data_IF_478376870712
#
_entry.id   IF_478376870712
#
_cell.length_a   1.000
_cell.length_b   1.000
_cell.length_c   1.000
_cell.angle_alpha   90.00
_cell.angle_beta   90.00
_cell.angle_gamma   90.00
#
_symmetry.space_group_name_H-M   'P 1'
#
loop_
_entity.id
_entity.type
_entity.pdbx_description
1 polymer ?
#
# COMPACT_ATOMS: atom_id res chain seq x y z
N UNK A 1 7.46 20.70 -55.14
CA UNK A 1 8.47 20.76 -54.16
C UNK A 1 8.16 21.79 -53.17
N UNK A 2 7.03 21.95 -52.91
CA UNK A 2 6.49 22.99 -52.18
C UNK A 2 6.21 22.54 -50.47
N UNK A 3 5.77 21.39 -49.88
CA UNK A 3 5.50 20.62 -48.88
C UNK A 3 6.12 20.35 -47.45
N UNK A 4 7.78 20.82 -47.31
CA UNK A 4 8.18 20.31 -46.38
C UNK A 4 8.53 21.27 -45.60
N UNK A 5 8.50 22.61 -45.97
CA UNK A 5 8.73 23.89 -45.39
C UNK A 5 7.77 24.46 -44.54
N UNK A 6 6.14 23.97 -44.56
CA UNK A 6 4.67 24.34 -43.83
C UNK A 6 5.16 23.93 -42.90
N UNK A 7 5.43 22.95 -42.51
CA UNK A 7 5.33 21.65 -41.29
C UNK A 7 6.74 22.23 -40.46
N UNK A 8 7.92 23.00 -40.99
CA UNK A 8 8.53 23.27 -39.74
C UNK A 8 8.33 24.51 -39.35
N UNK A 9 7.47 25.97 -39.77
CA UNK A 9 7.01 26.83 -39.49
C UNK A 9 5.70 27.12 -38.76
N UNK A 10 4.67 25.74 -38.50
CA UNK A 10 3.64 25.10 -37.68
C UNK A 10 4.41 24.64 -36.17
N UNK A 11 5.40 24.17 -35.67
CA UNK A 11 6.59 23.29 -35.39
C UNK A 11 7.27 24.43 -34.20
N UNK A 12 7.55 25.35 -35.09
CA UNK A 12 7.75 26.46 -34.06
C UNK A 12 6.85 27.81 -33.69
N UNK A 13 5.57 27.97 -34.25
CA UNK A 13 4.79 28.52 -33.36
C UNK A 13 4.21 28.08 -32.40
N UNK A 14 4.13 26.57 -32.61
CA UNK A 14 3.69 25.96 -31.56
C UNK A 14 4.70 25.82 -30.11
N UNK A 15 5.44 26.14 -30.56
CA UNK A 15 6.77 26.49 -29.63
C UNK A 15 6.63 27.49 -28.66
N UNK A 16 6.50 28.45 -29.52
CA UNK A 16 6.10 29.89 -29.14
C UNK A 16 5.11 29.99 -28.06
N UNK A 17 4.32 29.32 -28.62
CA UNK A 17 2.48 29.71 -27.42
C UNK A 17 2.97 28.74 -26.18
N UNK A 18 3.49 27.79 -26.70
CA UNK A 18 3.94 26.80 -25.20
C UNK A 18 5.07 27.41 -24.32
N UNK A 19 6.14 28.21 -25.10
CA UNK A 19 7.10 28.84 -23.95
C UNK A 19 6.04 30.18 -23.58
N UNK A 20 4.88 31.03 -24.32
CA UNK A 20 4.55 32.04 -23.71
C UNK A 20 3.26 31.68 -22.63
N UNK A 21 2.75 30.12 -22.54
CA UNK A 21 2.02 29.08 -21.51
C UNK A 21 2.80 29.03 -20.01
N UNK A 22 3.92 28.37 -20.36
CA UNK A 22 4.57 27.94 -19.09
C UNK A 22 5.42 28.77 -19.07
N UNK A 23 5.65 30.38 -19.46
CA UNK A 23 6.06 31.56 -18.84
C UNK A 23 5.38 32.16 -17.67
N UNK A 24 4.05 31.79 -18.03
CA UNK A 24 2.93 32.93 -16.99
C UNK A 24 2.79 31.61 -16.07
N UNK A 25 2.94 30.26 -16.25
CA UNK A 25 2.81 29.35 -14.95
C UNK A 25 3.79 28.87 -13.91
N UNK A 26 4.77 29.56 -13.90
CA UNK A 26 6.31 29.68 -13.23
C UNK A 26 6.84 31.01 -12.75
N UNK A 27 5.58 32.10 -12.97
CA UNK A 27 6.48 33.85 -12.37
C UNK A 27 4.90 34.11 -12.08
N UNK A 28 4.70 33.25 -11.31
CA UNK A 28 3.34 33.94 -10.12
C UNK A 28 3.70 33.92 -8.75
N UNK A 29 4.20 34.98 -8.61
CA UNK A 29 4.32 35.64 -6.99
C UNK A 29 4.51 34.67 -6.44
N UNK A 30 5.16 34.75 -5.05
CA UNK A 30 4.95 34.19 -3.53
C UNK A 30 4.34 35.13 -2.70
N UNK A 31 3.14 34.86 -2.47
CA UNK A 31 2.60 35.12 -0.88
C UNK A 31 1.70 34.34 -0.17
N UNK A 32 2.49 34.25 1.19
CA UNK A 32 2.24 33.06 2.22
C UNK A 32 0.84 32.95 2.88
N UNK A 33 -0.37 33.47 2.41
CA UNK A 33 -1.42 32.75 2.56
C UNK A 33 -2.05 31.52 1.84
N UNK A 34 -2.36 30.80 2.42
CA UNK A 34 -2.80 29.46 2.41
C UNK A 34 -4.51 29.78 1.94
N UNK A 35 -4.24 29.54 0.36
CA UNK A 35 -5.68 29.97 -0.28
C UNK A 35 -6.61 27.99 -0.03
N UNK A 36 -7.36 28.30 1.32
CA UNK A 36 -8.02 27.43 1.23
C UNK A 36 -9.30 27.15 0.15
N UNK A 37 -9.82 28.56 -0.33
CA UNK A 37 -10.74 28.92 -0.51
C UNK A 37 -10.06 28.08 -2.20
N UNK A 38 -9.16 28.31 -2.63
CA UNK A 38 -8.97 27.55 -4.24
C UNK A 38 -8.83 25.62 -3.52
N UNK A 39 -7.84 25.31 -2.74
CA UNK A 39 -8.39 24.50 -2.28
C UNK A 39 -9.66 23.54 -2.23
N UNK A 40 -10.55 23.98 -1.76
CA UNK A 40 -11.64 23.78 -1.41
C UNK A 40 -12.79 24.01 -3.22
N UNK A 41 -12.41 25.05 -3.57
CA UNK A 41 -12.66 24.95 -4.87
C UNK A 41 -12.34 23.84 -6.17
N UNK A 42 -11.37 23.18 -5.87
CA UNK A 42 -10.91 22.12 -6.54
C UNK A 42 -11.42 20.52 -6.00
N UNK A 43 -11.89 20.84 -5.17
CA UNK A 43 -12.42 19.28 -3.75
C UNK A 43 -13.73 19.38 -4.75
N UNK A 44 -14.07 20.36 -5.43
CA UNK A 44 -15.81 20.00 -5.59
C UNK A 44 -16.22 19.20 -6.49
N UNK A 45 -14.68 19.22 -7.98
CA UNK A 45 -14.78 17.91 -8.99
C UNK A 45 -14.89 16.51 -8.03
N UNK A 46 -14.13 15.80 -6.96
CA UNK A 46 -13.78 14.80 -6.53
C UNK A 46 -15.57 14.73 -5.78
N UNK A 47 -15.81 15.55 -5.27
CA UNK A 47 -17.09 15.68 -4.30
C UNK A 47 -18.54 14.95 -5.50
N UNK A 48 -18.41 15.48 -6.47
CA UNK A 48 -19.72 14.91 -7.48
C UNK A 48 -18.59 13.37 -8.40
N UNK A 49 -17.68 13.25 -8.29
CA UNK A 49 -17.02 11.93 -8.60
C UNK A 49 -17.93 10.73 -7.30
N UNK A 50 -18.17 11.36 -6.63
CA UNK A 50 -18.41 10.52 -5.15
C UNK A 50 -19.95 9.62 -5.67
N UNK A 51 -20.98 10.37 -6.95
CA UNK A 51 -21.90 10.39 -7.21
C UNK A 51 -21.66 8.28 -7.26
N UNK A 52 -20.86 8.26 -8.44
CA UNK A 52 -20.53 6.63 -8.66
C UNK A 52 -21.06 5.92 -7.11
N UNK A 53 -19.89 6.13 -6.29
CA UNK A 53 -20.27 5.56 -4.68
C UNK A 53 -21.30 5.39 -4.47
N UNK A 54 -22.33 7.02 -4.54
CA UNK A 54 -23.31 6.38 -3.90
C UNK A 54 -24.22 5.60 -5.13
N UNK A 55 -23.97 5.05 -6.30
CA UNK A 55 -24.46 4.11 -7.04
C UNK A 55 -24.22 2.85 -6.59
N UNK A 56 -23.04 2.14 -5.70
CA UNK A 56 -22.53 1.24 -5.75
C UNK A 56 -23.45 1.09 -3.87
N UNK A 57 -23.20 1.86 -3.44
CA UNK A 57 -24.38 2.15 -2.16
C UNK A 57 -25.32 1.47 -2.23
N UNK A 58 -26.10 2.40 -3.12
CA UNK A 58 -27.68 1.85 -3.29
C UNK A 58 -28.03 0.39 -4.05
N UNK A 59 -26.88 -0.25 -5.02
CA UNK A 59 -27.01 -1.57 -5.11
C UNK A 59 -26.57 -2.34 -3.92
N UNK A 60 -25.62 -1.99 -2.83
CA UNK A 60 -25.53 -3.00 -1.63
C UNK A 60 -26.62 -2.67 -1.08
N UNK A 61 -27.67 -2.17 -0.89
CA UNK A 61 -28.85 -1.16 -0.36
C UNK A 61 -29.95 -2.69 -0.89
N UNK A 62 -30.03 -2.60 -1.92
CA UNK A 62 -30.77 -4.15 -2.89
C UNK A 62 -30.48 -4.97 -2.34
N UNK A 63 -29.08 -5.47 -2.11
CA UNK A 63 -28.79 -6.45 -1.43
C UNK A 63 -28.81 -7.06 -0.04
N UNK A 64 -28.82 -6.14 0.42
CA UNK A 64 -28.86 -6.34 2.36
C UNK A 64 -27.19 -6.44 3.02
N UNK A 65 -26.32 -6.42 2.37
CA UNK A 65 -25.14 -6.34 2.79
C UNK A 65 -24.61 -5.67 4.01
N UNK A 66 -25.32 -4.51 4.44
CA UNK A 66 -25.41 -4.30 5.80
C UNK A 66 -23.86 -3.21 5.94
N UNK A 67 -23.16 -3.07 5.07
CA UNK A 67 -21.98 -2.78 4.91
C UNK A 67 -22.15 -0.67 4.61
N UNK A 68 -23.65 -0.17 4.58
CA UNK A 68 -23.81 0.88 4.07
C UNK A 68 -23.79 1.75 5.17
N UNK A 69 -23.38 1.95 6.22
CA UNK A 69 -22.42 2.53 7.54
C UNK A 69 -21.49 3.02 7.25
N UNK A 70 -20.68 1.70 7.44
CA UNK A 70 -19.18 1.41 7.18
C UNK A 70 -18.46 1.99 5.90
N UNK A 71 -19.25 1.67 5.11
CA UNK A 71 -19.14 2.64 3.24
C UNK A 71 -18.82 4.02 3.55
N UNK A 72 -20.21 4.74 4.03
CA UNK A 72 -19.97 6.14 4.12
C UNK A 72 -19.36 6.69 4.91
N UNK A 73 -18.54 6.02 6.11
CA UNK A 73 -17.45 6.42 7.41
C UNK A 73 -16.57 6.37 6.37
N UNK A 74 -16.09 5.38 5.77
CA UNK A 74 -14.95 5.06 5.58
C UNK A 74 -14.52 6.08 4.17
N UNK A 75 -15.47 6.43 3.35
CA UNK A 75 -15.60 7.57 2.21
C UNK A 75 -15.07 8.68 3.11
N UNK A 76 -15.69 9.13 4.25
CA UNK A 76 -15.59 10.61 4.89
C UNK A 76 -14.20 10.63 5.27
N UNK A 77 -14.21 9.31 6.48
CA UNK A 77 -12.40 9.24 6.98
C UNK A 77 -11.39 8.93 5.70
N UNK A 78 -11.59 8.28 4.40
CA UNK A 78 -10.68 8.65 3.33
C UNK A 78 -10.55 10.01 2.75
N UNK A 79 -11.60 10.57 2.54
CA UNK A 79 -11.49 12.08 2.31
C UNK A 79 -10.80 12.97 3.14
N UNK A 80 -10.81 13.12 4.73
CA UNK A 80 -10.46 13.86 5.16
C UNK A 80 -9.09 13.68 5.20
N UNK A 81 -8.79 11.83 5.85
CA UNK A 81 -7.32 11.65 5.71
C UNK A 81 -6.65 11.80 4.43
N UNK A 82 -6.93 11.77 3.39
CA UNK A 82 -6.03 12.51 2.31
C UNK A 82 -6.04 13.94 2.06
N UNK A 83 -6.82 14.96 2.81
CA UNK A 83 -6.76 16.02 2.55
C UNK A 83 -5.84 16.48 4.04
N UNK A 84 -6.02 15.97 5.05
CA UNK A 84 -4.42 16.01 5.83
C UNK A 84 -3.12 15.62 5.46
N UNK A 85 -2.81 14.45 4.77
CA UNK A 85 -1.93 14.07 4.29
C UNK A 85 -1.41 15.22 3.18
N UNK A 86 -2.44 15.77 2.52
CA UNK A 86 -1.84 16.30 0.96
C UNK A 86 -1.20 17.45 1.88
N UNK A 87 -1.41 18.18 2.74
CA UNK A 87 -0.79 19.30 3.45
C UNK A 87 0.61 19.08 4.62
N UNK A 88 0.48 17.75 5.12
CA UNK A 88 1.22 17.19 5.77
C UNK A 88 2.56 16.86 4.78
N UNK A 89 2.61 16.20 3.42
CA UNK A 89 3.23 15.84 2.82
C UNK A 89 3.70 17.59 2.37
N UNK A 90 3.18 18.30 1.63
CA UNK A 90 3.57 19.97 1.11
C UNK A 90 4.82 20.42 2.06
N UNK A 91 4.30 20.34 3.86
CA UNK A 91 5.31 20.53 4.66
C UNK A 91 6.66 19.46 4.79
N UNK A 92 6.36 18.40 4.52
CA UNK A 92 7.84 17.21 4.70
C UNK A 92 8.72 17.61 3.10
N UNK A 93 8.10 17.92 2.09
CA UNK A 93 8.76 18.13 0.88
C UNK A 93 9.57 19.49 0.65
N UNK A 94 9.39 20.19 1.70
CA UNK A 94 9.98 21.45 1.58
C UNK A 94 10.79 21.01 2.92
N UNK A 95 11.21 20.73 3.77
CA UNK A 95 12.04 20.12 4.77
C UNK A 95 13.19 18.65 3.73
N UNK A 96 14.41 19.75 3.51
CA UNK A 96 15.64 18.34 2.68
C UNK A 96 16.38 17.68 3.99
N UNK A 97 15.26 17.23 5.25
CA UNK A 97 16.39 16.64 6.55
C UNK A 97 15.42 15.02 6.54
N UNK A 98 16.42 14.11 6.48
CA UNK A 98 16.19 12.49 6.31
C UNK A 98 15.34 12.55 7.69
N UNK A 99 15.15 12.96 8.83
CA UNK A 99 14.67 12.68 9.89
C UNK A 99 13.23 12.74 9.60
N UNK A 100 12.84 13.98 8.72
CA UNK A 100 11.15 13.46 8.09
C UNK A 100 10.79 12.48 7.69
N UNK A 101 11.91 11.78 7.13
CA UNK A 101 11.44 10.74 6.40
C UNK A 101 11.15 9.57 7.03
N UNK A 102 12.14 9.44 7.88
CA UNK A 102 12.21 8.35 8.68
C UNK A 102 11.02 8.50 9.66
N UNK A 103 11.03 9.43 10.07
CA UNK A 103 9.56 9.59 11.35
C UNK A 103 7.76 9.47 10.72
N UNK A 104 8.01 10.01 9.13
CA UNK A 104 7.19 9.48 8.55
C UNK A 104 6.93 8.05 8.05
N UNK A 105 8.11 7.08 7.56
CA UNK A 105 8.04 5.54 7.43
C UNK A 105 7.68 5.10 8.76
N UNK A 106 8.74 5.12 10.01
CA UNK A 106 7.63 5.12 11.54
C UNK A 106 6.38 5.04 11.83
N UNK A 107 5.69 6.20 11.51
CA UNK A 107 4.75 6.67 11.33
C UNK A 107 3.63 5.43 10.57
N UNK A 108 3.77 5.51 9.01
CA UNK A 108 3.20 4.58 8.47
C UNK A 108 3.17 3.34 8.58
N UNK A 109 4.48 2.38 9.29
CA UNK A 109 4.56 1.33 9.79
C UNK A 109 3.79 0.84 11.30
N UNK A 110 3.66 2.05 11.84
CA UNK A 110 2.97 1.86 13.62
C UNK A 110 1.17 1.59 13.14
N UNK A 111 0.82 2.53 11.96
CA UNK A 111 -0.82 2.22 11.38
C UNK A 111 -0.69 1.23 10.89
N UNK A 112 0.23 1.02 10.01
CA UNK A 112 0.29 -0.70 9.46
C UNK A 112 -0.14 -1.94 10.38
N UNK A 113 1.11 -1.95 10.99
CA UNK A 113 1.11 -3.09 12.16
C UNK A 113 -0.40 -3.10 12.86
N UNK A 114 -0.89 -1.76 13.63
CA UNK A 114 -2.29 -1.40 14.34
C UNK A 114 -3.14 -2.53 13.26
N UNK A 115 -2.95 -1.66 12.00
CA UNK A 115 -4.35 -2.30 11.21
C UNK A 115 -4.08 -3.82 11.15
N UNK A 116 -2.82 -4.31 10.32
CA UNK A 116 -2.86 -5.63 10.34
C UNK A 116 -3.44 -6.71 11.71
N UNK A 117 -2.73 -6.52 12.65
CA UNK A 117 -3.18 -6.79 13.97
C UNK A 117 -4.95 -6.48 14.06
N UNK A 118 -5.62 -5.68 13.57
CA UNK A 118 -6.97 -5.25 13.86
C UNK A 118 -7.79 -6.01 12.99
N UNK A 119 -7.11 -6.85 11.79
CA UNK A 119 -7.91 -7.67 10.25
C UNK A 119 -7.28 -9.08 11.06
N UNK A 120 -6.41 -9.86 12.18
CA UNK A 120 -6.54 -10.94 12.79
C UNK A 120 -6.74 -10.63 14.50
N UNK A 121 -8.19 -10.40 14.45
CA UNK A 121 -8.78 -10.03 15.93
C UNK A 121 -8.86 -11.03 17.00
N UNK A 122 -8.13 -12.00 16.77
CA UNK A 122 -7.81 -13.25 18.13
C UNK A 122 -6.32 -13.65 17.84
N UNK A 123 -5.53 -13.18 17.24
CA UNK A 123 -4.38 -13.32 17.05
C UNK A 123 -3.67 -12.81 18.73
N UNK A 124 -2.83 -13.31 19.67
CA UNK A 124 -2.26 -12.94 20.48
C UNK A 124 -0.57 -12.00 20.43
N UNK A 125 -1.06 -10.69 20.94
CA UNK A 125 -0.29 -9.54 20.31
C UNK A 125 -0.12 -9.22 18.90
N UNK A 126 -1.31 -9.47 18.46
CA UNK A 126 -1.10 -9.50 16.79
C UNK A 126 -0.62 -8.13 16.10
N UNK A 127 -1.20 -7.07 16.95
CA UNK A 127 -1.08 -5.76 16.53
C UNK A 127 0.93 -6.03 16.54
N UNK A 128 1.86 -6.39 17.64
CA UNK A 128 2.93 -6.64 17.63
C UNK A 128 3.60 -6.95 16.48
N UNK A 129 3.09 -8.11 16.16
CA UNK A 129 3.57 -9.51 15.37
C UNK A 129 2.97 -8.74 13.95
N UNK A 130 2.59 -7.97 13.49
CA UNK A 130 2.23 -7.57 12.41
C UNK A 130 3.14 -6.36 12.17
N UNK A 131 3.19 -5.48 13.20
CA UNK A 131 4.34 -4.46 13.34
C UNK A 131 5.19 -4.59 13.29
N UNK A 132 5.80 -5.78 13.79
CA UNK A 132 7.28 -6.39 13.67
C UNK A 132 7.60 -6.92 12.35
N UNK A 133 6.82 -8.11 11.90
CA UNK A 133 6.95 -8.51 10.70
C UNK A 133 7.07 -7.00 9.73
N UNK A 134 5.84 -6.39 9.11
CA UNK A 134 5.74 -5.59 8.15
C UNK A 134 6.83 -4.66 8.37
N UNK A 135 7.76 -4.09 9.83
CA UNK A 135 9.25 -3.19 10.03
C UNK A 135 10.25 -4.24 8.75
N UNK A 136 10.18 -5.29 9.55
CA UNK A 136 11.28 -6.18 9.00
C UNK A 136 11.24 -6.44 7.31
N UNK A 137 10.04 -6.63 6.79
CA UNK A 137 9.63 -6.84 5.16
C UNK A 137 10.27 -5.73 4.67
N UNK A 138 9.43 -4.45 5.23
CA UNK A 138 9.85 -3.51 4.32
C UNK A 138 11.32 -2.84 4.63
N UNK A 139 11.79 -2.62 5.49
CA UNK A 139 13.45 -2.61 6.08
C UNK A 139 14.10 -3.26 5.55
N UNK A 140 14.02 -4.25 5.04
CA UNK A 140 14.46 -4.99 4.09
C UNK A 140 15.18 -4.56 2.76
N UNK A 141 13.92 -4.58 2.08
CA UNK A 141 13.44 -3.68 0.99
C UNK A 141 14.10 -2.35 0.92
N UNK A 142 13.64 -1.86 2.02
CA UNK A 142 14.08 -0.72 1.39
C UNK A 142 15.99 -0.26 1.63
N UNK A 143 16.24 -0.71 2.64
CA UNK A 143 18.09 -0.94 2.87
C UNK A 143 18.68 -1.26 1.51
N UNK A 144 17.81 -2.42 0.68
CA UNK A 144 18.45 -2.99 -0.61
C UNK A 144 18.11 -1.68 -1.78
N UNK A 145 17.19 -0.93 -1.73
CA UNK A 145 16.94 -0.02 -2.52
C UNK A 145 17.77 1.43 -2.50
N UNK A 146 17.96 1.12 -1.45
CA UNK A 146 19.12 2.55 -0.52
C UNK A 146 20.46 2.14 -1.10
N UNK A 147 20.81 0.80 -1.09
CA UNK A 147 22.11 0.17 -1.39
C UNK A 147 22.31 0.19 -3.02
N UNK A 148 21.54 -0.39 -3.69
CA UNK A 148 21.21 -0.40 -5.26
C UNK A 148 21.49 1.24 -5.86
N UNK A 149 21.16 2.26 -4.66
CA UNK A 149 21.13 3.61 -5.54
C UNK A 149 20.04 3.83 -6.64
N UNK A 150 19.02 3.25 -6.54
CA UNK A 150 18.00 3.09 -7.71
C UNK A 150 17.19 4.45 -8.16
N UNK A 151 17.09 5.52 -6.53
CA UNK A 151 16.68 6.54 -6.90
C UNK A 151 17.30 7.69 -6.00
N UNK A 152 17.10 8.78 -6.38
CA UNK A 152 18.07 10.33 -5.40
C UNK A 152 16.80 10.08 -4.35
N UNK A 153 18.17 9.60 -2.53
CA UNK A 153 17.29 10.15 -1.43
C UNK A 153 16.68 10.93 -1.26
N UNK A 154 15.76 11.16 -1.61
CA UNK A 154 14.61 12.45 -1.76
C UNK A 154 13.15 12.21 -1.22
N UNK A 155 12.76 12.73 -0.05
CA UNK A 155 11.06 12.92 0.05
C UNK A 155 10.10 12.47 -0.48
N UNK A 156 10.14 13.23 -1.66
CA UNK A 156 9.40 12.79 -3.15
C UNK A 156 8.97 11.35 -3.54
N UNK A 157 10.47 10.91 -3.44
CA UNK A 157 10.40 9.22 -3.81
C UNK A 157 10.25 8.14 -2.70
N UNK A 158 10.57 8.79 -1.84
CA UNK A 158 10.77 7.51 -0.98
C UNK A 158 9.89 7.59 -0.06
N UNK A 159 8.94 8.74 0.31
CA UNK A 159 7.81 8.55 1.26
C UNK A 159 6.39 7.83 -0.20
N UNK A 160 6.51 8.42 -1.00
CA UNK A 160 5.63 7.41 -1.65
C UNK A 160 5.55 6.15 -2.16
N UNK A 161 6.76 5.42 -2.32
CA UNK A 161 7.84 4.14 -2.83
C UNK A 161 7.34 3.63 -1.08
N UNK A 162 7.42 3.98 0.04
CA UNK A 162 7.31 3.16 1.35
C UNK A 162 6.07 3.25 1.32
N UNK A 163 5.18 4.01 1.13
CA UNK A 163 3.69 3.93 1.69
C UNK A 163 3.33 2.66 0.59
N UNK A 164 3.48 2.28 -0.48
CA UNK A 164 3.14 1.41 -1.60
C UNK A 164 3.55 0.11 -0.92
N UNK A 165 4.96 0.20 0.00
CA UNK A 165 5.29 -1.21 0.42
C UNK A 165 4.84 -1.14 1.35
N UNK A 166 4.59 -0.27 2.08
CA UNK A 166 3.61 -0.43 3.63
C UNK A 166 2.58 -1.21 3.46
N UNK A 167 1.94 -0.49 2.46
CA UNK A 167 0.05 -0.49 2.63
C UNK A 167 0.41 -2.40 1.74
N UNK A 168 1.06 -2.39 1.19
CA UNK A 168 1.14 -3.88 0.57
C UNK A 168 1.12 -5.17 1.93
N UNK A 169 2.12 -4.76 2.15
CA UNK A 169 2.54 -5.73 2.88
C UNK A 169 1.81 -5.76 4.87
N UNK A 170 1.26 -5.02 4.96
CA UNK A 170 -0.09 -4.71 5.64
C UNK A 170 -1.23 -5.25 4.81
N UNK A 171 -1.62 -5.50 3.98
CA UNK A 171 -2.46 -6.45 3.52
C UNK A 171 -1.82 -7.65 3.40
N UNK A 172 -0.98 -8.00 2.98
CA UNK A 172 -0.71 -9.39 2.59
C UNK A 172 -0.78 -9.85 4.47
N UNK A 173 0.17 -9.35 5.13
CA UNK A 173 0.54 -9.82 6.31
C UNK A 173 -0.77 -9.73 7.04
N UNK A 174 -1.82 -9.25 7.28
CA UNK A 174 -3.60 -9.32 7.89
C UNK A 174 -4.08 -10.52 7.50
N UNK A 175 -3.95 -11.01 6.25
CA UNK A 175 -4.51 -11.37 5.55
C UNK A 175 -3.81 -12.87 5.76
N UNK A 176 -2.44 -13.10 5.83
CA UNK A 176 -1.92 -14.58 5.96
C UNK A 176 -2.29 -14.70 7.43
N UNK A 177 -2.26 -13.48 8.25
CA UNK A 177 -2.19 -14.12 9.93
C UNK A 177 -3.89 -14.55 10.49
N UNK A 178 -4.83 -14.46 9.95
CA UNK A 178 -6.17 -14.27 9.71
C UNK A 178 -6.14 -15.64 9.05
N UNK A 179 -5.76 -15.81 7.98
CA UNK A 179 -5.96 -17.49 7.38
C UNK A 179 -5.45 -18.19 7.89
N UNK A 180 -4.35 -18.17 8.44
CA UNK A 180 -3.76 -19.05 9.31
C UNK A 180 -4.46 -19.42 10.57
N UNK A 181 -4.70 -18.51 11.18
CA UNK A 181 -5.27 -18.44 12.31
C UNK A 181 -6.68 -19.55 12.30
N UNK A 182 -7.77 -18.98 10.97
CA UNK A 182 -8.83 -19.62 10.94
C UNK A 182 -8.70 -21.22 10.34
N UNK A 183 -7.52 -21.71 9.40
CA UNK A 183 -7.64 -22.77 8.85
C UNK A 183 -6.94 -23.80 9.90
N UNK A 184 -6.12 -23.08 10.87
CA UNK A 184 -5.75 -24.20 12.28
C UNK A 184 -6.73 -24.07 12.97
N UNK A 185 -8.02 -23.51 13.14
CA UNK A 185 -9.26 -23.55 14.05
C UNK A 185 -9.86 -24.52 13.36
N UNK A 186 -10.25 -24.68 11.73
CA UNK A 186 -10.71 -25.71 11.09
C UNK A 186 -10.81 -26.83 10.93
N UNK A 187 -8.57 -27.18 11.15
CA UNK A 187 -8.40 -28.51 10.74
C UNK A 187 -7.74 -29.05 12.15
N UNK A 188 -8.20 -28.41 13.32
CA UNK A 188 -8.01 -28.76 14.68
C UNK A 188 -7.51 -29.68 14.81
N UNK A 189 -8.26 -31.17 14.45
CA UNK A 189 -8.19 -32.23 15.00
C UNK A 189 -7.13 -32.80 14.03
N UNK A 190 -7.04 -32.00 13.18
CA UNK A 190 -5.43 -32.65 12.31
C UNK A 190 -4.34 -32.89 12.91
N UNK A 191 -4.36 -31.28 12.88
CA UNK A 191 -2.96 -30.94 14.17
C UNK A 191 -2.42 -31.42 15.78
N UNK A 192 -4.13 -31.48 16.10
CA UNK A 192 -3.93 -32.04 17.24
C UNK A 192 -3.05 -33.60 17.05
N UNK A 193 -3.68 -34.33 16.23
CA UNK A 193 -3.55 -35.60 16.01
C UNK A 193 -1.79 -35.53 15.37
N UNK A 194 -1.81 -34.86 14.56
CA UNK A 194 0.09 -34.63 14.10
C UNK A 194 0.77 -34.60 15.36
N UNK A 195 0.50 -33.97 16.58
CA UNK A 195 1.12 -33.45 17.93
C UNK A 195 0.94 -34.65 18.57
N UNK A 196 -0.12 -35.54 18.59
CA UNK A 196 0.11 -36.70 19.37
C UNK A 196 0.76 -37.52 18.45
N UNK A 197 0.33 -37.96 17.20
CA UNK A 197 1.89 -38.89 16.82
C UNK A 197 2.89 -38.57 16.66
N UNK A 198 3.76 -37.50 17.67
CA UNK A 198 5.06 -36.70 17.93
C UNK A 198 5.76 -35.72 16.98
N UNK A 199 4.81 -35.21 16.10
CA UNK A 199 5.08 -34.42 14.95
C UNK A 199 5.16 -32.60 15.81
N UNK A 200 6.55 -32.01 15.57
CA UNK A 200 6.56 -30.69 16.41
C UNK A 200 5.24 -29.63 15.42
N UNK A 201 5.47 -28.58 16.10
CA UNK A 201 3.98 -27.64 15.88
C UNK A 201 4.48 -26.98 14.55
N UNK A 202 6.20 -26.81 14.12
CA UNK A 202 5.66 -26.60 12.55
C UNK A 202 5.68 -27.36 11.69
N UNK A 203 5.49 -28.74 11.53
CA UNK A 203 5.22 -29.63 11.19
C UNK A 203 3.41 -29.95 11.30
N UNK A 204 3.26 -30.33 12.11
CA UNK A 204 1.83 -30.00 12.30
C UNK A 204 1.01 -28.65 11.78
N UNK A 205 1.40 -27.49 11.52
CA UNK A 205 0.99 -26.38 10.81
C UNK A 205 1.58 -26.21 9.39
N UNK A 206 2.57 -27.16 8.92
CA UNK A 206 3.21 -26.63 7.49
C UNK A 206 1.82 -26.33 6.30
N UNK A 207 0.99 -26.71 5.87
CA UNK A 207 0.17 -27.26 5.03
C UNK A 207 -0.80 -25.94 5.29
N UNK A 208 -1.38 -25.06 6.73
CA UNK A 208 -2.13 -24.30 7.01
C UNK A 208 -1.17 -23.22 6.33
N UNK A 209 0.18 -23.11 7.25
CA UNK A 209 1.03 -22.03 6.57
C UNK A 209 1.17 -21.51 5.25
N UNK A 210 1.20 -22.85 4.51
CA UNK A 210 1.07 -23.40 2.87
C UNK A 210 0.26 -22.05 2.15
N UNK A 211 -0.98 -22.79 2.90
CA UNK A 211 -1.93 -22.07 1.99
C UNK A 211 -2.65 -20.27 2.41
N UNK A 212 -2.11 -20.21 3.71
CA UNK A 212 -2.41 -18.96 3.89
C UNK A 212 -1.55 -17.93 3.11
N UNK A 213 -0.46 -18.59 3.16
CA UNK A 213 0.79 -17.71 2.15
C UNK A 213 0.14 -17.62 0.81
N UNK A 214 0.38 -18.64 0.10
CA UNK A 214 -0.48 -18.98 -1.16
C UNK A 214 -1.81 -17.55 -1.26
N UNK A 215 -2.48 -17.71 -0.61
CA UNK A 215 -4.37 -16.87 -0.41
C UNK A 215 -3.41 -15.66 0.08
N UNK A 216 -2.45 -15.10 0.36
CA UNK A 216 -2.49 -13.97 0.72
C UNK A 216 -1.53 -13.04 -0.28
N UNK A 217 -0.76 -13.81 -1.25
CA UNK A 217 0.25 -13.36 -2.11
C UNK A 217 -0.21 -13.52 -3.33
N UNK A 218 -1.54 -14.05 -3.56
CA UNK A 218 -1.78 -14.08 -5.00
C UNK A 218 -2.19 -12.92 -5.70
N UNK A 219 -3.06 -12.21 -4.67
CA UNK A 219 -3.57 -10.95 -5.60
C UNK A 219 -2.04 -9.58 -5.93
N UNK A 220 -1.02 -9.68 -4.97
CA UNK A 220 0.33 -9.22 -5.12
C UNK A 220 1.08 -10.43 -6.62
N UNK A 221 0.97 -11.28 -6.49
CA UNK A 221 1.58 -11.45 -7.80
C UNK A 221 0.50 -11.57 -9.07
N UNK A 222 -1.02 -11.50 -9.44
CA UNK A 222 -1.57 -11.49 -10.17
C UNK A 222 -1.44 -10.05 -10.65
N UNK A 223 -1.45 -9.12 -9.98
CA UNK A 223 -1.26 -7.80 -10.18
C UNK A 223 0.25 -7.72 -11.05
N UNK A 224 1.07 -8.19 -10.72
CA UNK A 224 2.57 -8.06 -11.21
C UNK A 224 2.23 -8.54 -12.34
N UNK A 225 1.65 -9.56 -13.22
CA UNK A 225 1.16 -10.06 -14.60
C UNK A 225 0.74 -9.83 -15.12
N UNK A 226 -0.21 -8.58 -14.79
CA UNK A 226 -1.42 -7.19 -15.61
C UNK A 226 -0.87 -6.01 -15.35
N UNK A 227 -0.11 -5.77 -14.32
CA UNK A 227 0.61 -4.55 -14.63
C UNK A 227 1.08 -4.12 -15.79
N UNK A 228 0.85 -3.26 -16.66
CA UNK A 228 1.35 -2.94 -18.15
C UNK A 228 0.80 -3.07 -19.13
N UNK A 229 -0.16 -4.07 -18.93
CA UNK A 229 -0.83 -4.72 -19.93
C UNK A 229 -2.10 -4.16 -19.98
N UNK A 230 -3.17 -3.96 -18.86
CA UNK A 230 -4.67 -4.06 -18.42
C UNK A 230 -4.65 -2.79 -17.76
N UNK A 231 -3.14 -2.26 -16.78
CA UNK A 231 -3.53 -1.09 -15.84
C UNK A 231 -2.24 -0.86 -15.82
N UNK A 232 -2.34 0.74 -16.06
CA UNK A 232 -0.79 1.06 -15.94
C UNK A 232 -0.75 1.98 -14.45
N UNK A 233 -0.08 1.53 -13.65
CA UNK A 233 -0.07 1.93 -12.45
C UNK A 233 0.20 3.38 -11.92
N UNK A 234 -0.48 4.42 -11.32
CA UNK A 234 -0.53 5.76 -10.86
C UNK A 234 0.61 6.50 -10.99
N UNK A 235 1.43 5.81 -9.92
CA UNK A 235 2.53 6.60 -9.91
C UNK A 235 3.07 6.39 -11.21
N UNK A 236 3.43 6.07 -11.63
CA UNK A 236 3.85 5.62 -14.16
C UNK A 236 2.67 6.51 -14.45
N UNK A 237 1.51 6.29 -14.49
CA UNK A 237 0.61 7.40 -15.01
C UNK A 237 0.81 8.67 -14.91
N UNK A 238 1.16 8.96 -13.08
CA UNK A 238 1.16 10.28 -13.00
C UNK A 238 2.69 11.34 -13.25
N UNK A 239 3.57 9.96 -13.93
CA UNK A 239 5.02 10.39 -14.15
C UNK A 239 5.04 11.21 -15.71
N UNK A 240 4.30 10.25 -16.29
CA UNK A 240 3.80 10.25 -17.63
C UNK A 240 3.30 11.44 -18.16
N UNK A 241 2.07 11.64 -17.21
CA UNK A 241 1.07 13.33 -17.21
C UNK A 241 1.91 14.40 -16.79
N UNK A 242 3.17 14.49 -15.95
CA UNK A 242 3.51 14.93 -15.40
C UNK A 242 4.91 15.26 -16.64
N UNK A 243 5.26 14.54 -18.01
CA UNK A 243 6.14 14.86 -18.56
C UNK A 243 7.31 14.76 -19.07
N UNK A 244 7.51 13.34 -17.52
CA UNK A 244 8.39 12.27 -18.21
C UNK A 244 8.28 11.31 -19.20
N UNK A 245 9.61 10.97 -19.48
CA UNK A 245 9.66 10.37 -20.34
C UNK A 245 9.37 8.68 -19.77
N UNK A 246 7.87 7.99 -20.90
CA UNK A 246 7.41 6.62 -20.25
C UNK A 246 8.44 5.97 -20.39
N UNK A 247 9.89 5.60 -20.99
CA UNK A 247 10.56 4.63 -20.60
C UNK A 247 11.38 4.92 -18.96
N UNK A 248 11.83 6.45 -18.28
CA UNK A 248 11.83 6.54 -17.38
C UNK A 248 11.43 5.69 -16.52
N UNK A 249 9.72 5.80 -16.50
CA UNK A 249 8.15 5.98 -15.82
C UNK A 249 7.96 4.08 -15.76
N UNK A 250 8.67 3.67 -16.75
CA UNK A 250 8.78 2.27 -16.98
C UNK A 250 9.71 1.45 -15.90
N UNK A 251 11.04 1.96 -16.18
CA UNK A 251 11.98 1.39 -15.56
C UNK A 251 12.13 1.96 -13.70
N UNK A 252 11.65 2.96 -13.29
CA UNK A 252 11.14 2.96 -12.27
C UNK A 252 10.16 2.60 -11.74
N UNK A 253 9.08 1.75 -12.39
CA UNK A 253 7.63 0.90 -12.52
C UNK A 253 8.09 -0.31 -11.82
N UNK A 254 9.07 -1.27 -12.63
CA UNK A 254 9.55 -2.41 -12.43
C UNK A 254 10.70 -2.63 -11.28
N UNK A 255 11.18 -1.42 -11.00
CA UNK A 255 11.89 -1.95 -9.57
C UNK A 255 11.50 -1.65 -8.43
N UNK A 256 10.10 -0.69 -8.08
CA UNK A 256 9.02 -0.58 -7.06
C UNK A 256 8.20 -1.54 -7.15
N UNK A 257 7.65 -2.62 -8.64
CA UNK A 257 7.42 -3.13 -8.68
C UNK A 257 7.82 -4.86 -7.75
N UNK A 258 9.21 -5.39 -8.12
CA UNK A 258 9.80 -6.10 -7.49
C UNK A 258 9.83 -5.97 -6.01
N UNK A 259 10.28 -4.60 -5.72
CA UNK A 259 10.68 -4.12 -4.15
C UNK A 259 8.86 -4.75 -3.04
N UNK A 260 7.76 -4.29 -4.02
CA UNK A 260 6.80 -4.37 -3.53
C UNK A 260 6.33 -6.22 -3.09
N UNK A 261 6.48 -6.98 -4.49
CA UNK A 261 6.49 -8.60 -3.70
C UNK A 261 7.39 -8.83 -3.02
N UNK A 262 8.47 -8.34 -2.92
CA UNK A 262 9.93 -8.83 -2.06
C UNK A 262 9.54 -8.48 -0.70
N UNK A 263 8.77 -7.47 -0.30
CA UNK A 263 8.61 -6.72 0.96
C UNK A 263 7.77 -7.58 1.67
N UNK A 264 6.27 -7.71 0.65
CA UNK A 264 5.03 -8.25 0.90
C UNK A 264 5.44 -10.05 1.29
N UNK A 265 6.14 -10.20 0.60
CA UNK A 265 6.64 -11.66 0.76
C UNK A 265 7.50 -11.75 2.21
N UNK A 266 8.64 -11.28 2.19
CA UNK A 266 9.59 -10.92 3.60
C UNK A 266 8.85 -10.74 4.84
N UNK A 267 7.71 -9.88 4.66
CA UNK A 267 6.53 -9.40 5.80
C UNK A 267 5.88 -10.63 5.80
N UNK A 268 5.09 -11.23 5.29
CA UNK A 268 3.72 -12.60 5.07
C UNK A 268 4.65 -13.71 6.10
N UNK A 269 5.69 -13.78 5.29
CA UNK A 269 6.78 -15.07 6.41
C UNK A 269 7.32 -14.63 7.91
N UNK A 270 7.58 -13.13 7.81
CA UNK A 270 8.25 -13.40 9.12
C UNK A 270 6.88 -12.68 10.33
N UNK A 271 5.45 -12.97 9.62
CA UNK A 271 4.52 -12.75 10.10
C UNK A 271 4.10 -14.21 10.70
N UNK A 272 4.28 -15.52 9.98
CA UNK A 272 4.05 -16.93 10.20
C UNK A 272 4.79 -16.93 10.96
N UNK A 273 6.17 -16.85 10.66
CA UNK A 273 7.20 -17.27 12.11
C UNK A 273 6.96 -16.83 12.90
N UNK A 274 6.52 -15.15 13.20
CA UNK A 274 6.20 -14.53 14.75
C UNK A 274 4.76 -15.13 15.29
N UNK A 275 3.92 -15.79 14.58
CA UNK A 275 2.63 -15.90 14.76
C UNK A 275 2.88 -17.18 15.17
N UNK A 276 3.12 -18.17 14.95
CA UNK A 276 2.69 -19.96 15.43
C UNK A 276 3.61 -20.33 16.76
N UNK A 277 4.31 -19.30 17.34
CA UNK A 277 4.73 -19.58 19.05
C UNK A 277 3.48 -19.57 19.11
N UNK A 278 2.70 -18.29 19.25
CA UNK A 278 1.97 -17.60 19.79
C UNK A 278 0.61 -18.79 19.84
N UNK A 279 0.09 -19.26 19.27
CA UNK A 279 -0.86 -20.63 19.00
C UNK A 279 -0.62 -21.79 20.04
N UNK A 280 0.88 -22.07 20.31
CA UNK A 280 1.13 -23.17 21.21
C UNK A 280 1.42 -22.95 22.65
N UNK A 281 1.26 -24.00 23.48
CA UNK A 281 1.61 -24.16 25.05
C UNK A 281 3.28 -24.62 24.59
N UNK A 282 4.03 -23.91 25.94
CA UNK A 282 5.35 -24.51 26.57
C UNK A 282 5.37 -26.14 25.99
N UNK A 283 4.20 -26.69 26.26
CA UNK A 283 4.32 -27.81 26.28
C UNK A 283 3.54 -28.79 24.81
N UNK A 284 3.22 -27.90 24.08
CA UNK A 284 3.01 -28.32 22.34
C UNK A 284 1.51 -28.69 22.64
N UNK A 285 0.80 -28.13 23.32
CA UNK A 285 -0.69 -28.39 22.92
C UNK A 285 -0.82 -27.05 22.49
N UNK A 286 -1.80 -27.29 21.56
CA UNK A 286 -3.06 -25.67 21.10
C UNK A 286 -3.48 -25.04 22.10
N UNK A 287 -3.11 -23.91 21.82
CA UNK A 287 -3.71 -22.80 23.50
C UNK A 287 -4.97 -22.54 23.14
N UNK A 288 -6.18 -22.84 23.53
CA UNK A 288 -7.50 -23.30 23.45
C UNK A 288 -7.97 -21.55 23.57
N UNK A 289 -7.45 -20.92 24.20
CA UNK A 289 -7.73 -19.32 24.36
C UNK A 289 -7.52 -18.52 22.98
N UNK A 290 -7.14 -18.79 21.94
CA UNK A 290 -6.76 -18.38 20.49
C UNK A 290 -7.63 -18.66 19.70
N UNK A 291 -8.61 -19.78 20.17
CA UNK A 291 -9.61 -20.76 19.18
C UNK A 291 -11.22 -19.85 19.97
N UNK A 292 -11.18 -19.72 20.89
CA UNK A 292 -12.39 -19.85 21.59
C UNK A 292 -12.66 -18.41 21.35
N UNK A 293 -13.62 -17.97 20.61
CA UNK A 293 -14.64 -16.78 20.84
C UNK A 293 -15.51 -16.74 21.68
N UNK A 294 -15.65 -16.03 23.01
CA UNK A 294 -16.39 -15.34 23.16
C UNK A 294 -17.13 -14.75 22.72
#
# INVERSE_FOLDING_TARGET
MRSTWQYADDCDATKNERAHFIGKSVLGQGNMDVDWVDFLKGMLKPVLATVVVLMAVLLSFYQKLGLEKEMVYSILRAFLQLSIIGFVLQFIFNQQNAIWIIAAYIFMVSIAGYTAGQRAKHVPRGKFVAGASILTGTAVTMFLLVVLSVFPFTPRYIIPVAGMMVGNSMTVTGVTMKRLRDDVRIQKNLVETALALGATPRQATHQQVKRALILALSPVLDNAKTVGLISLPGAMTGLIMGGASPLEAIQLQIVVMNMLIGASTVSSIMSTYLCWPNFFTKAYQLEAKVFISE
#
